data_IF_908261726876
#
_entry.id   IF_908261726876
#
_cell.length_a   1.000
_cell.length_b   1.000
_cell.length_c   1.000
_cell.angle_alpha   90.00
_cell.angle_beta   90.00
_cell.angle_gamma   90.00
#
_symmetry.space_group_name_H-M   'P 1'
#
loop_
_entity.id
_entity.type
_entity.pdbx_description
1 polymer ?
#
# COMPACT_ATOMS: atom_id res chain seq x y z
N UNK A 1 -23.32 17.02 7.63
CA UNK A 1 -22.21 15.81 9.09
C UNK A 1 -22.64 14.63 8.61
N UNK A 2 -21.13 13.94 8.42
CA UNK A 2 -21.57 12.10 7.82
C UNK A 2 -22.09 11.59 9.70
N UNK A 3 -23.19 10.50 9.42
CA UNK A 3 -23.39 10.26 10.67
C UNK A 3 -22.58 9.89 11.40
N UNK A 4 -22.37 9.92 12.59
CA UNK A 4 -21.49 8.96 13.19
C UNK A 4 -21.63 7.39 13.53
N UNK A 5 -20.98 6.78 13.11
CA UNK A 5 -20.92 5.36 13.38
C UNK A 5 -20.92 5.04 15.45
N UNK A 6 -21.66 4.24 15.61
CA UNK A 6 -21.14 3.89 17.56
C UNK A 6 -20.06 2.92 17.08
N UNK A 7 -19.24 3.28 18.34
CA UNK A 7 -18.06 2.84 18.44
C UNK A 7 -18.46 1.33 18.69
N UNK A 8 -19.62 0.69 19.11
CA UNK A 8 -20.19 -0.35 19.12
C UNK A 8 -20.63 -1.38 17.94
N UNK A 9 -20.66 -0.89 16.74
CA UNK A 9 -20.56 -1.62 15.65
C UNK A 9 -18.87 -1.76 15.08
N UNK A 10 -17.51 -1.38 16.00
CA UNK A 10 -16.67 -1.78 15.38
C UNK A 10 -16.30 -3.44 16.00
N UNK A 11 -17.08 -3.57 17.30
CA UNK A 11 -16.56 -5.70 17.56
C UNK A 11 -17.42 -5.96 17.40
N UNK A 12 -18.44 -6.14 16.11
CA UNK A 12 -19.04 -7.06 14.45
C UNK A 12 -17.86 -7.45 14.15
N UNK A 13 -16.49 -6.77 14.01
CA UNK A 13 -15.48 -7.69 13.09
C UNK A 13 -14.28 -7.61 14.03
N UNK A 14 -14.80 -7.41 15.15
CA UNK A 14 -13.24 -8.29 16.22
C UNK A 14 -13.32 -9.66 16.75
N UNK A 15 -14.27 -10.58 16.00
CA UNK A 15 -14.21 -12.32 16.28
C UNK A 15 -12.98 -12.79 15.96
N UNK A 16 -12.02 -11.93 15.09
CA UNK A 16 -10.69 -11.95 15.02
C UNK A 16 -9.72 -11.66 16.42
N UNK A 17 -8.93 -12.72 16.82
CA UNK A 17 -8.51 -12.52 17.84
C UNK A 17 -7.19 -11.29 18.06
N UNK A 18 -7.01 -10.50 19.09
CA UNK A 18 -6.73 -9.18 18.89
C UNK A 18 -5.66 -8.95 17.96
N UNK A 19 -4.84 -8.28 17.26
CA UNK A 19 -3.27 -7.88 16.28
C UNK A 19 -2.33 -8.35 17.32
N UNK A 20 -1.49 -9.35 16.96
CA UNK A 20 -0.52 -9.58 17.46
C UNK A 20 0.83 -8.63 16.20
N UNK A 21 1.49 -8.14 17.73
CA UNK A 21 2.60 -7.38 17.08
C UNK A 21 3.21 -8.01 15.39
N UNK A 22 3.88 -7.03 14.52
CA UNK A 22 4.31 -7.91 13.22
C UNK A 22 3.60 -8.49 12.84
N UNK A 23 2.46 -8.67 12.87
CA UNK A 23 1.52 -9.87 12.44
C UNK A 23 0.81 -10.00 11.01
N UNK A 24 0.72 -8.25 10.38
CA UNK A 24 0.64 -7.83 8.93
C UNK A 24 1.38 -7.25 8.03
N UNK A 25 1.82 -7.60 7.46
CA UNK A 25 2.72 -6.79 5.78
C UNK A 25 2.01 -6.65 5.14
N UNK A 26 2.28 -5.68 4.36
CA UNK A 26 2.52 -5.01 3.15
C UNK A 26 3.86 -4.57 2.29
N UNK A 27 4.06 -5.84 1.53
CA UNK A 27 5.37 -5.45 0.50
C UNK A 27 4.87 -4.79 -0.64
N UNK A 28 5.92 -3.94 -0.80
CA UNK A 28 6.07 -3.65 -2.40
C UNK A 28 7.45 -3.04 -3.04
N UNK A 29 6.97 -3.05 -4.19
CA UNK A 29 8.64 -2.88 -5.26
C UNK A 29 8.00 -1.77 -6.28
N UNK A 30 8.77 -0.80 -6.28
CA UNK A 30 8.39 0.35 -7.72
C UNK A 30 10.15 0.27 -8.47
N UNK A 31 9.67 -0.15 -9.74
CA UNK A 31 10.74 -0.25 -10.71
C UNK A 31 10.49 1.27 -11.42
N UNK A 32 11.75 1.84 -12.15
CA UNK A 32 12.12 2.52 -13.66
C UNK A 32 12.91 2.25 -14.01
N UNK A 33 13.01 3.19 -14.76
CA UNK A 33 14.15 3.06 -16.14
C UNK A 33 14.71 4.21 -15.97
N UNK A 34 14.83 5.25 -15.05
CA UNK A 34 15.34 6.55 -14.79
C UNK A 34 16.28 6.12 -13.90
N UNK A 35 17.99 6.74 -14.39
CA UNK A 35 18.85 6.53 -13.87
C UNK A 35 19.06 7.05 -12.37
N UNK A 36 18.73 6.48 -11.71
CA UNK A 36 18.60 6.71 -9.89
C UNK A 36 20.14 6.50 -9.40
N UNK A 37 20.62 7.09 -8.38
CA UNK A 37 21.72 6.80 -7.37
C UNK A 37 21.16 5.16 -6.52
N UNK A 38 21.74 5.41 -5.45
CA UNK A 38 21.35 4.03 -4.15
C UNK A 38 20.53 5.07 -3.78
N UNK A 39 20.91 6.37 -3.10
CA UNK A 39 19.88 7.54 -2.53
C UNK A 39 18.94 8.13 -3.15
N UNK A 40 19.10 8.50 -4.58
CA UNK A 40 17.82 8.60 -4.83
C UNK A 40 16.66 7.26 -5.59
N UNK A 41 17.15 6.32 -5.05
CA UNK A 41 16.16 4.89 -5.14
C UNK A 41 15.85 4.93 -3.76
N UNK A 42 16.46 5.35 -2.82
CA UNK A 42 15.78 5.11 -1.22
C UNK A 42 15.34 6.85 -1.08
N UNK A 43 15.14 7.63 -1.77
CA UNK A 43 14.04 8.55 -1.55
C UNK A 43 13.30 8.41 -1.93
N UNK A 44 13.01 7.83 -3.41
CA UNK A 44 12.20 7.01 -4.17
C UNK A 44 11.25 6.21 -3.06
N UNK A 45 11.68 5.05 -2.75
CA UNK A 45 11.28 3.95 -1.61
C UNK A 45 10.63 4.79 -0.60
N UNK A 46 11.14 5.80 0.38
CA UNK A 46 10.03 6.64 1.23
C UNK A 46 8.84 7.40 0.55
N UNK A 47 9.08 8.24 -0.59
CA UNK A 47 7.54 8.71 -1.18
C UNK A 47 6.86 7.56 -1.72
N UNK A 48 7.43 6.38 -1.95
CA UNK A 48 6.13 5.52 -2.78
C UNK A 48 5.17 4.74 -1.48
N UNK A 49 6.03 5.15 -0.02
CA UNK A 49 4.95 4.54 1.43
C UNK A 49 3.94 5.40 1.29
N UNK A 50 3.84 6.44 0.83
CA UNK A 50 2.44 7.60 0.89
C UNK A 50 1.24 6.45 -0.32
N UNK A 51 1.69 6.53 -0.90
CA UNK A 51 0.90 5.08 -1.84
C UNK A 51 0.11 4.08 -1.28
N UNK A 52 0.89 3.55 -0.13
CA UNK A 52 0.49 2.45 1.04
C UNK A 52 -0.57 3.42 2.20
N UNK A 53 -0.03 4.42 2.40
CA UNK A 53 -1.15 5.56 3.34
C UNK A 53 -2.13 5.91 2.41
N UNK A 54 -2.35 5.99 0.90
CA UNK A 54 -3.60 6.14 0.69
C UNK A 54 -4.26 5.32 0.17
N UNK A 55 -3.79 3.84 0.26
CA UNK A 55 -4.80 2.69 0.08
C UNK A 55 -5.01 1.66 1.13
N UNK A 56 -4.35 2.05 1.99
CA UNK A 56 -4.30 1.42 3.46
C UNK A 56 -4.26 2.21 4.86
N UNK A 57 -5.72 1.95 5.66
CA UNK A 57 -5.72 2.58 6.55
C UNK A 57 -6.75 1.77 7.98
N UNK A 58 -5.61 1.88 9.26
CA UNK A 58 -4.84 2.55 9.42
C UNK A 58 -3.51 1.47 8.36
N UNK A 59 -2.51 2.05 8.65
CA UNK A 59 -0.96 1.99 8.28
C UNK A 59 0.18 2.10 8.97
N UNK A 60 1.02 0.96 8.68
CA UNK A 60 2.76 1.52 9.53
C UNK A 60 2.21 1.73 11.09
N UNK A 61 1.41 0.83 11.61
CA UNK A 61 1.21 0.56 12.85
C UNK A 61 2.04 -0.43 13.63
N UNK A 62 2.17 -0.58 14.77
CA UNK A 62 3.18 -1.50 15.17
C UNK A 62 3.02 -2.82 14.94
N UNK A 63 1.77 -3.24 14.18
CA UNK A 63 1.36 -4.65 14.08
C UNK A 63 1.40 -4.89 12.65
N UNK A 64 2.10 -3.74 11.77
CA UNK A 64 2.83 -3.53 10.33
C UNK A 64 4.30 -4.00 10.21
N UNK A 65 4.62 -4.83 9.10
CA UNK A 65 5.88 -5.01 8.68
C UNK A 65 6.51 -4.51 7.42
N UNK A 66 5.59 -3.21 7.06
CA UNK A 66 5.69 -2.45 5.68
C UNK A 66 6.82 -2.20 5.65
N UNK A 67 7.05 -2.58 4.30
CA UNK A 67 8.56 -2.20 3.43
C UNK A 67 8.55 -2.39 2.20
N UNK A 68 8.70 -1.05 1.40
CA UNK A 68 9.31 -0.35 0.02
C UNK A 68 10.50 -0.72 -0.19
N UNK A 69 10.35 -1.62 -1.63
CA UNK A 69 11.82 -1.56 -2.87
C UNK A 69 11.80 -0.57 -3.49
N UNK A 70 12.65 -0.31 -3.80
CA UNK A 70 12.75 0.95 -5.32
C UNK A 70 13.83 0.58 -6.11
N UNK A 71 13.76 0.25 -7.43
CA UNK A 71 14.79 -0.63 -8.10
C UNK A 71 14.86 0.36 -9.67
N UNK A 72 16.29 0.45 -10.15
CA UNK A 72 16.58 1.47 -11.42
C UNK A 72 16.85 0.12 -11.96
N UNK A 73 16.63 0.28 -13.59
CA UNK A 73 17.50 -0.42 -14.56
C UNK A 73 18.37 0.83 -15.56
N UNK A 74 17.75 2.43 -15.40
CA UNK A 74 18.65 3.00 -16.41
C UNK A 74 19.44 3.45 -15.36
N UNK A 75 20.77 3.72 -16.66
CA UNK A 75 21.88 4.04 -16.11
C UNK A 75 22.70 5.12 -16.44
N UNK A 76 23.50 6.33 -15.41
CA UNK A 76 23.65 7.13 -14.84
C UNK A 76 23.86 8.07 -13.51
N UNK A 77 24.07 9.13 -13.06
CA UNK A 77 24.36 9.91 -12.07
C UNK A 77 23.42 10.44 -10.91
N UNK A 78 22.46 10.04 -11.78
CA UNK A 78 20.97 10.45 -10.50
C UNK A 78 20.18 11.49 -11.46
N UNK A 79 19.32 11.64 -10.75
CA UNK A 79 17.85 12.73 -10.81
C UNK A 79 18.12 13.89 -10.66
N UNK A 80 17.67 15.60 -11.10
CA UNK A 80 17.49 16.54 -10.46
C UNK A 80 16.13 16.24 -9.27
N UNK A 81 16.11 17.35 -8.24
CA UNK A 81 15.11 16.98 -6.90
C UNK A 81 13.88 17.07 -7.93
N UNK A 82 13.51 18.24 -8.95
CA UNK A 82 12.16 17.97 -9.79
C UNK A 82 11.65 16.73 -10.15
N UNK A 83 13.03 16.27 -11.03
CA UNK A 83 12.49 14.64 -11.67
C UNK A 83 11.90 13.51 -10.32
N UNK A 84 12.77 13.59 -9.67
CA UNK A 84 12.90 13.46 -8.05
C UNK A 84 11.50 12.85 -7.98
N UNK A 85 10.91 14.31 -7.57
CA UNK A 85 9.82 14.30 -6.86
C UNK A 85 8.31 13.96 -8.19
N UNK A 86 8.88 14.20 -9.18
CA UNK A 86 7.85 14.27 -9.68
C UNK A 86 7.61 12.46 -10.04
N UNK A 87 8.67 11.52 -9.91
CA UNK A 87 8.57 10.31 -10.06
C UNK A 87 8.03 9.86 -8.79
N UNK A 88 8.71 10.29 -7.54
CA UNK A 88 8.09 9.59 -6.61
C UNK A 88 5.91 10.03 -5.89
N UNK A 89 5.71 11.13 -6.63
CA UNK A 89 4.48 10.78 -6.65
C UNK A 89 3.68 10.15 -7.63
N UNK A 90 4.57 9.82 -9.15
CA UNK A 90 3.90 8.59 -10.01
C UNK A 90 4.30 7.13 -9.00
N UNK A 91 5.15 7.29 -8.04
CA UNK A 91 5.45 6.07 -7.54
C UNK A 91 4.32 5.66 -6.59
N UNK A 92 4.31 6.70 -5.46
CA UNK A 92 2.89 6.54 -4.87
C UNK A 92 2.02 6.00 -5.30
N UNK A 93 1.30 6.77 -6.62
CA UNK A 93 0.19 6.55 -7.34
C UNK A 93 0.07 5.51 -8.03
N UNK A 94 1.26 4.87 -7.92
CA UNK A 94 1.39 3.33 -8.54
C UNK A 94 1.40 2.08 -7.72
N UNK A 95 2.01 2.76 -6.42
CA UNK A 95 1.78 1.56 -5.40
C UNK A 95 0.11 2.12 -4.71
N UNK A 96 -0.29 2.79 -4.51
CA UNK A 96 -1.83 2.75 -4.34
C UNK A 96 -2.45 2.13 -5.22
N UNK A 97 -2.57 2.31 -6.33
CA UNK A 97 -3.43 1.44 -7.41
C UNK A 97 -3.19 0.14 -7.65
N UNK A 98 -1.34 -0.55 -7.22
CA UNK A 98 -1.25 -2.09 -6.99
C UNK A 98 -1.67 -2.79 -6.06
N UNK A 99 -1.62 -2.16 -4.93
CA UNK A 99 -2.77 -2.90 -3.67
C UNK A 99 -3.82 -2.15 -3.90
N UNK A 100 -4.57 -1.29 -4.76
CA UNK A 100 -6.14 -1.72 -4.63
C UNK A 100 -6.48 -2.88 -6.20
N UNK A 101 -5.43 -3.28 -6.86
CA UNK A 101 -5.94 -3.91 -7.68
C UNK A 101 -5.60 -5.33 -7.27
N UNK A 102 -4.73 -5.73 -6.13
CA UNK A 102 -4.36 -6.81 -5.35
C UNK A 102 -5.87 -6.89 -4.88
N UNK A 103 -6.17 -6.44 -4.01
CA UNK A 103 -7.67 -6.62 -2.83
C UNK A 103 -8.86 -7.10 -4.35
N UNK A 104 -8.45 -6.51 -5.53
CA UNK A 104 -9.43 -6.44 -6.64
C UNK A 104 -9.83 -8.03 -7.16
N UNK A 105 -7.95 -8.16 -7.50
CA UNK A 105 -8.09 -9.63 -7.93
C UNK A 105 -8.02 -10.60 -6.76
N UNK A 106 -7.92 -10.52 -5.77
CA UNK A 106 -7.68 -11.78 -4.78
C UNK A 106 -9.05 -12.59 -4.73
N UNK A 107 -9.23 -13.60 -4.90
CA UNK A 107 -10.24 -14.49 -4.73
C UNK A 107 -10.52 -14.59 -3.59
N UNK A 108 -11.43 -15.49 -3.20
CA UNK A 108 -11.72 -16.02 -1.70
C UNK A 108 -11.59 -17.23 -1.52
N UNK A 109 -10.85 -17.30 -0.05
CA UNK A 109 -9.48 -18.53 0.28
C UNK A 109 -10.66 -19.12 1.80
N UNK A 110 -11.22 -20.10 1.55
CA UNK A 110 -12.14 -20.49 2.55
C UNK A 110 -12.65 -19.59 3.59
N UNK A 111 -12.74 -19.32 4.84
CA UNK A 111 -12.93 -18.41 5.46
C UNK A 111 -13.18 -16.79 4.78
N UNK A 112 -12.10 -16.35 4.19
CA UNK A 112 -11.72 -15.32 3.97
C UNK A 112 -12.21 -14.93 2.97
N UNK A 113 -13.62 -13.74 2.54
CA UNK A 113 -14.15 -13.59 1.04
C UNK A 113 -13.40 -12.50 0.20
N UNK A 114 -12.93 -12.73 -0.82
CA UNK A 114 -12.76 -11.77 -1.61
C UNK A 114 -13.21 -10.68 -2.02
N UNK A 115 -12.93 -9.45 -2.30
CA UNK A 115 -13.50 -8.26 -2.70
C UNK A 115 -14.90 -8.51 -3.33
N UNK A 116 -14.42 -8.67 -4.35
CA UNK A 116 -15.34 -8.97 -5.48
C UNK A 116 -16.72 -9.99 -5.27
N UNK A 117 -16.67 -11.05 -4.44
CA UNK A 117 -17.51 -11.72 -3.70
C UNK A 117 -18.62 -10.74 -2.50
N UNK A 118 -18.46 -10.03 -1.88
CA UNK A 118 -18.85 -9.52 -1.12
C UNK A 118 -19.80 -7.90 -1.93
N UNK A 119 -19.32 -8.06 -3.46
CA UNK A 119 -20.27 -6.63 -3.94
C UNK A 119 -21.33 -7.45 -4.48
N UNK A 120 -20.55 -8.81 -4.84
CA UNK A 120 -22.14 -9.40 -5.66
C UNK A 120 -23.43 -9.84 -4.94
N UNK A 121 -23.80 -9.41 -3.76
CA UNK A 121 -24.61 -9.65 -2.70
C UNK A 121 -25.62 -9.28 -2.64
N UNK A 122 -25.78 -7.92 -3.39
CA UNK A 122 -26.83 -7.16 -3.77
C UNK A 122 -27.31 -6.77 -5.05
N UNK A 123 -28.40 -7.65 -5.84
CA UNK A 123 -29.21 -7.68 -6.75
C UNK A 123 -29.71 -9.36 -6.50
#
# INVERSE_FOLDING_TARGET
MPPSIPIASLTAWTDTALPQLGANTTLAVVATDAPLTKADAQRLAIMAQDGLARAIRPVHTPFDGDSVFALSTGDGSGVDPYRLARLGQAAADCVARAVARGVYEAETLGAFPGYKSLQQKDV
#
